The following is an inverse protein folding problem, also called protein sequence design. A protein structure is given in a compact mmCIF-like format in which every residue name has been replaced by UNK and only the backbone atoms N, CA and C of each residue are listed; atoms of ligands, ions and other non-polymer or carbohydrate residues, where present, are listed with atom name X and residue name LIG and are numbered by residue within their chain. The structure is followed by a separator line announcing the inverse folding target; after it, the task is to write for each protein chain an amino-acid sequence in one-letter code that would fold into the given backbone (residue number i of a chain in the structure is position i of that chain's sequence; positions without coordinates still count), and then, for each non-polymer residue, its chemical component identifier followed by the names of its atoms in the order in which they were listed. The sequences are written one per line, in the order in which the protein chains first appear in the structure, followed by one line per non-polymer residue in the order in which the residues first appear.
data_IF_451843799195
#
_entry.id   IF_451843799195
#
_cell.length_a   1.000
_cell.length_b   1.000
_cell.length_c   1.000
_cell.angle_alpha   90.00
_cell.angle_beta   90.00
_cell.angle_gamma   90.00
#
_symmetry.space_group_name_H-M   'P 1'
#
loop_
_entity.id
_entity.type
_entity.pdbx_description
1 polymer ?
#
# COMPACT_ATOMS: atom_id res chain seq x y z
N UNK A 1 -14.96 -22.02 -38.24
CA UNK A 1 -13.58 -21.53 -37.35
C UNK A 1 -13.80 -20.64 -36.38
N UNK A 2 -14.02 -21.11 -34.89
CA UNK A 2 -13.16 -20.74 -33.98
C UNK A 2 -13.21 -19.03 -33.55
N UNK A 3 -13.62 -18.67 -32.97
CA UNK A 3 -13.94 -18.72 -31.24
C UNK A 3 -12.76 -17.95 -31.11
N UNK A 4 -13.22 -17.03 -29.66
CA UNK A 4 -12.10 -16.54 -28.00
C UNK A 4 -11.62 -14.80 -28.70
N UNK A 5 -11.64 -13.91 -27.66
CA UNK A 5 -12.29 -14.33 -26.10
C UNK A 5 -12.06 -13.07 -25.26
N UNK A 6 -12.92 -12.85 -24.56
CA UNK A 6 -12.23 -11.92 -23.57
C UNK A 6 -11.60 -11.69 -22.60
N UNK A 7 -10.86 -10.59 -21.92
CA UNK A 7 -10.01 -10.56 -20.98
C UNK A 7 -9.20 -9.04 -20.99
N UNK A 8 -10.25 -8.19 -19.73
CA UNK A 8 -9.96 -8.37 -18.16
C UNK A 8 -8.67 -7.68 -17.88
N UNK A 9 -8.61 -6.93 -17.26
CA UNK A 9 -7.60 -6.12 -16.60
C UNK A 9 -6.87 -7.05 -15.15
N UNK A 10 -6.09 -6.29 -14.61
CA UNK A 10 -5.50 -7.36 -13.66
C UNK A 10 -5.31 -6.09 -12.45
N UNK A 11 -5.95 -6.60 -10.95
CA UNK A 11 -5.68 -5.36 -9.72
C UNK A 11 -4.12 -5.97 -8.96
N UNK A 12 -3.93 -5.21 -8.33
CA UNK A 12 -3.33 -5.17 -6.82
C UNK A 12 -1.88 -6.13 -6.79
N UNK A 13 -0.59 -5.54 -7.00
CA UNK A 13 0.59 -6.32 -7.49
C UNK A 13 0.37 -6.81 -5.46
N UNK A 14 0.43 -7.58 -5.11
CA UNK A 14 1.22 -8.50 -4.35
C UNK A 14 2.37 -9.11 -4.12
N UNK A 15 2.92 -8.89 -3.37
CA UNK A 15 5.16 -9.47 -3.82
C UNK A 15 4.58 -10.71 -4.24
N UNK A 16 5.55 -11.15 -4.79
CA UNK A 16 5.33 -12.63 -5.67
C UNK A 16 6.61 -12.92 -5.84
N UNK A 17 7.20 -13.81 -5.31
CA UNK A 17 8.41 -14.80 -4.98
C UNK A 17 8.31 -15.14 -6.35
N UNK A 18 9.34 -15.17 -7.46
CA UNK A 18 8.89 -16.26 -8.54
C UNK A 18 10.18 -17.17 -8.67
N UNK A 19 10.11 -18.63 -8.58
CA UNK A 19 11.14 -19.42 -9.14
C UNK A 19 11.04 -20.25 -10.05
N UNK A 20 11.98 -20.98 -10.52
CA UNK A 20 11.62 -21.81 -12.09
C UNK A 20 10.06 -22.56 -12.02
N UNK A 21 9.99 -23.10 -11.06
CA UNK A 21 9.10 -24.43 -10.79
C UNK A 21 7.42 -23.73 -10.05
N UNK A 22 7.56 -22.77 -9.13
CA UNK A 22 6.96 -22.38 -8.93
C UNK A 22 6.91 -20.61 -8.12
N UNK A 23 5.68 -20.49 -7.35
CA UNK A 23 5.42 -19.18 -6.76
C UNK A 23 5.56 -19.04 -5.57
N UNK A 24 5.50 -18.26 -4.44
CA UNK A 24 5.02 -17.55 -2.87
C UNK A 24 4.38 -16.65 -2.98
N UNK A 25 3.37 -16.64 -2.46
CA UNK A 25 2.28 -15.45 -2.47
C UNK A 25 1.84 -14.80 -1.15
N UNK A 26 1.21 -13.94 -0.38
CA UNK A 26 0.25 -13.70 0.60
C UNK A 26 -0.96 -14.37 0.61
N UNK A 27 -1.48 -15.10 1.25
CA UNK A 27 -2.50 -15.56 0.75
C UNK A 27 -3.74 -14.92 2.11
N UNK A 28 -5.13 -14.14 1.77
CA UNK A 28 -6.18 -13.56 2.12
C UNK A 28 -6.97 -15.09 2.98
N UNK A 29 -7.24 -14.96 4.20
CA UNK A 29 -7.81 -15.94 4.92
C UNK A 29 -9.19 -15.99 3.91
N UNK A 30 -10.00 -15.22 3.88
CA UNK A 30 -11.71 -15.54 3.38
C UNK A 30 -11.27 -16.11 1.92
N UNK A 31 -10.51 -15.22 1.15
CA UNK A 31 -10.26 -15.95 -0.17
C UNK A 31 -9.58 -16.93 -0.69
N UNK A 32 -8.52 -17.22 0.42
CA UNK A 32 -7.46 -18.07 0.27
C UNK A 32 -7.65 -20.13 0.65
N UNK A 33 -8.46 -20.00 1.54
CA UNK A 33 -8.92 -20.56 2.72
C UNK A 33 -9.21 -22.24 2.21
N UNK A 34 -9.88 -22.35 0.79
CA UNK A 34 -9.76 -23.33 -0.15
C UNK A 34 -8.57 -24.03 0.19
N UNK A 35 -7.65 -23.48 -0.59
CA UNK A 35 -5.99 -23.72 -0.96
C UNK A 35 -5.22 -23.95 0.26
N UNK A 36 -5.60 -23.16 1.57
CA UNK A 36 -4.84 -23.10 2.56
C UNK A 36 -5.18 -24.62 3.11
N UNK A 37 -6.65 -24.83 2.99
CA UNK A 37 -7.29 -26.06 3.85
C UNK A 37 -6.80 -27.41 2.96
N UNK A 38 -6.60 -27.54 1.24
CA UNK A 38 -6.11 -28.80 0.86
C UNK A 38 -5.45 -29.41 0.65
N UNK A 39 -3.72 -28.16 0.93
CA UNK A 39 -3.03 -28.45 1.54
C UNK A 39 -2.29 -29.16 3.20
N UNK A 40 -3.28 -27.90 4.35
CA UNK A 40 -2.78 -28.60 5.29
C UNK A 40 -3.53 -29.79 5.73
N UNK A 41 -5.11 -30.67 5.11
CA UNK A 41 -5.60 -31.31 5.54
C UNK A 41 -4.53 -32.40 4.62
N UNK A 42 -3.90 -32.57 3.28
CA UNK A 42 -2.99 -33.30 3.03
C UNK A 42 -1.81 -33.50 4.03
N UNK A 43 -1.01 -32.92 4.55
CA UNK A 43 -0.34 -33.18 4.94
C UNK A 43 -0.48 -32.92 6.62
N UNK A 44 -1.07 -32.51 7.42
CA UNK A 44 -1.41 -33.04 9.13
C UNK A 44 -2.42 -33.74 9.14
N UNK A 45 -3.67 -33.49 8.45
CA UNK A 45 -4.40 -34.63 8.73
C UNK A 45 -4.21 -36.11 8.26
N UNK A 46 -3.94 -36.09 6.98
CA UNK A 46 -4.20 -37.43 5.96
C UNK A 46 -2.48 -38.37 6.44
N UNK A 47 -1.19 -36.99 6.05
CA UNK A 47 -0.20 -37.83 6.48
C UNK A 47 0.46 -37.96 7.84
N UNK A 48 0.29 -37.22 8.47
CA UNK A 48 0.81 -36.60 9.90
C UNK A 48 -0.16 -37.41 10.96
N UNK A 49 -1.53 -38.10 10.66
CA UNK A 49 -2.35 -38.06 11.63
C UNK A 49 -2.86 -36.95 12.73
N UNK A 50 -3.27 -35.98 12.68
CA UNK A 50 -3.53 -35.37 13.24
C UNK A 50 -4.46 -34.68 13.12
N UNK A 51 -5.66 -34.89 14.25
CA UNK A 51 -7.23 -35.14 14.28
C UNK A 51 -7.37 -33.77 13.48
N UNK A 52 -8.66 -33.52 12.81
CA UNK A 52 -9.08 -32.40 12.41
C UNK A 52 -9.87 -31.54 13.09
N UNK A 53 -9.93 -31.68 14.53
CA UNK A 53 -10.45 -30.54 15.40
C UNK A 53 -9.16 -29.62 16.00
N UNK A 54 -8.02 -30.27 15.85
CA UNK A 54 -6.67 -29.50 16.65
C UNK A 54 -6.06 -29.03 15.11
N UNK A 55 -6.36 -29.27 14.06
CA UNK A 55 -5.64 -28.71 12.89
C UNK A 55 -6.68 -27.32 13.15
N UNK A 56 -7.84 -26.88 13.17
CA UNK A 56 -7.81 -25.39 13.14
C UNK A 56 -8.11 -24.72 14.63
N UNK A 57 -8.00 -23.34 14.63
CA UNK A 57 -7.55 -23.10 15.92
C UNK A 57 -8.47 -21.05 15.56
N UNK A 58 -8.56 -20.64 16.39
CA UNK A 58 -9.19 -19.19 16.54
C UNK A 58 -8.19 -18.35 16.07
N UNK A 59 -6.53 -18.68 15.83
CA UNK A 59 -5.65 -17.63 15.32
C UNK A 59 -5.75 -17.46 14.13
N UNK A 60 -6.02 -18.30 13.71
CA UNK A 60 -6.65 -19.03 11.84
C UNK A 60 -6.88 -17.60 10.87
N UNK A 61 -8.17 -17.11 11.58
CA UNK A 61 -8.33 -15.77 10.67
C UNK A 61 -7.46 -14.59 11.49
N UNK A 62 -7.00 -14.61 12.20
CA UNK A 62 -5.92 -13.76 12.90
C UNK A 62 -4.85 -13.52 11.81
N UNK A 63 -4.33 -14.25 11.44
CA UNK A 63 -2.98 -14.47 11.22
C UNK A 63 -2.44 -14.08 10.03
N UNK A 64 -1.24 -14.10 9.46
CA UNK A 64 -0.62 -13.77 8.02
C UNK A 64 -0.29 -15.14 7.22
N UNK A 65 -1.10 -15.29 6.51
CA UNK A 65 -0.46 -16.63 5.74
C UNK A 65 0.33 -16.34 4.11
N UNK A 66 1.12 -17.50 3.57
CA UNK A 66 1.50 -17.85 2.68
C UNK A 66 1.00 -18.94 2.06
N UNK A 67 0.98 -18.83 0.57
CA UNK A 67 0.55 -20.18 -0.19
C UNK A 67 1.78 -19.61 -0.94
N UNK A 68 2.57 -21.16 -1.12
CA UNK A 68 3.45 -21.52 -2.62
C UNK A 68 2.25 -22.47 -3.56
N UNK A 69 2.39 -21.82 -5.00
CA UNK A 69 1.47 -22.64 -5.93
C UNK A 69 2.56 -22.94 -7.16
N UNK A 70 2.32 -24.16 -7.52
CA UNK A 70 3.30 -24.73 -8.83
C UNK A 70 2.76 -23.84 -9.86
N UNK A 71 3.51 -23.95 -11.43
CA UNK A 71 3.02 -22.82 -12.34
C UNK A 71 1.53 -23.31 -13.15
N UNK A 72 0.88 -24.32 -12.80
CA UNK A 72 0.09 -25.00 -13.31
C UNK A 72 -1.06 -23.89 -12.27
N UNK A 73 -0.91 -23.81 -11.15
CA UNK A 73 -1.86 -22.80 -10.12
C UNK A 73 -1.66 -23.54 -8.96
N UNK A 74 -1.16 -25.02 -8.86
CA UNK A 74 -1.87 -26.35 -8.00
C UNK A 74 -1.18 -25.42 -6.53
N UNK A 75 -2.26 -25.60 -4.88
CA UNK A 75 -1.28 -25.00 -3.82
C UNK A 75 -0.63 -26.43 -3.57
N UNK A 76 0.65 -26.01 -3.33
CA UNK A 76 1.58 -26.75 -3.37
C UNK A 76 2.49 -26.93 -1.61
N UNK A 77 2.45 -25.52 -1.34
CA UNK A 77 2.61 -25.44 0.18
C UNK A 77 1.88 -24.27 1.40
N UNK A 78 2.32 -23.71 2.07
CA UNK A 78 1.39 -23.40 3.24
C UNK A 78 2.72 -23.08 4.48
N UNK A 79 2.59 -21.43 4.68
CA UNK A 79 2.69 -21.29 6.05
C UNK A 79 1.88 -20.03 7.11
N UNK A 80 1.90 -19.81 8.45
CA UNK A 80 1.33 -18.96 8.81
C UNK A 80 2.29 -18.14 9.60
N UNK A 81 1.53 -17.17 10.32
CA UNK A 81 2.31 -16.31 11.01
C UNK A 81 1.26 -15.36 11.75
N UNK A 82 1.02 -16.42 13.10
CA UNK A 82 0.27 -15.89 13.86
C UNK A 82 -0.11 -14.15 14.83
N UNK A 83 -0.37 -13.23 15.06
CA UNK A 83 -0.46 -11.81 16.14
C UNK A 83 0.47 -11.98 17.03
N UNK A 84 1.02 -13.42 17.23
CA UNK A 84 1.61 -13.92 18.96
C UNK A 84 3.13 -14.61 18.05
N UNK A 85 3.57 -13.71 17.41
CA UNK A 85 4.93 -14.00 16.30
C UNK A 85 5.19 -15.22 16.26
N UNK A 86 4.51 -16.55 16.26
CA UNK A 86 4.49 -17.78 15.96
C UNK A 86 4.52 -18.10 14.67
N UNK A 87 5.54 -18.59 14.38
CA UNK A 87 5.37 -19.26 12.58
C UNK A 87 4.68 -20.96 12.80
N UNK A 88 3.77 -21.09 11.88
CA UNK A 88 3.15 -22.32 12.55
C UNK A 88 2.50 -22.59 10.87
N UNK A 89 2.04 -23.75 11.18
CA UNK A 89 0.88 -24.33 10.16
C UNK A 89 1.97 -24.64 8.63
N UNK A 90 3.17 -24.80 8.81
CA UNK A 90 4.44 -25.41 7.71
C UNK A 90 3.98 -26.61 6.73
N UNK A 91 3.23 -26.58 5.65
CA UNK A 91 3.49 -27.55 5.11
C UNK A 91 3.77 -27.58 3.92
N UNK A 92 4.56 -28.68 2.89
CA UNK A 92 4.93 -28.67 1.11
C UNK A 92 4.28 -30.46 1.29
N UNK A 93 3.20 -30.17 0.35
CA UNK A 93 3.10 -31.81 -0.47
C UNK A 93 4.56 -32.56 -0.67
N UNK A 94 4.46 -33.69 -0.59
CA UNK A 94 5.64 -34.25 -0.62
C UNK A 94 6.35 -34.49 -1.66
N UNK A 95 5.52 -34.14 -3.12
CA UNK A 95 6.28 -34.29 -4.31
C UNK A 95 7.12 -33.07 -4.26
N UNK A 96 7.33 -32.13 -3.37
CA UNK A 96 7.41 -30.54 -3.34
C UNK A 96 8.75 -30.28 -2.39
N UNK A 97 8.81 -31.42 -1.71
CA UNK A 97 9.78 -31.37 -0.53
C UNK A 97 11.27 -31.35 -1.40
N UNK A 98 12.24 -31.27 -0.49
CA UNK A 98 13.27 -30.79 -1.54
C UNK A 98 13.57 -29.73 -2.44
N UNK A 99 12.65 -29.30 -2.97
CA UNK A 99 12.77 -28.16 -3.89
C UNK A 99 12.85 -26.53 -3.71
N UNK A 100 13.46 -26.48 -2.53
CA UNK A 100 13.41 -25.19 -1.80
C UNK A 100 11.94 -24.69 -1.26
N UNK A 101 10.64 -25.44 -1.55
CA UNK A 101 9.41 -24.56 -1.47
C UNK A 101 9.29 -24.41 0.16
N UNK A 102 9.76 -24.99 1.15
CA UNK A 102 9.56 -24.54 2.13
C UNK A 102 10.70 -24.11 2.81
N UNK A 103 11.63 -23.64 2.48
CA UNK A 103 12.60 -22.62 2.45
C UNK A 103 12.21 -21.26 1.85
N UNK A 104 11.21 -21.44 0.77
CA UNK A 104 10.75 -19.73 0.24
C UNK A 104 9.49 -19.65 1.11
N UNK A 105 8.70 -20.49 1.69
CA UNK A 105 7.71 -20.01 2.56
C UNK A 105 8.19 -19.68 3.68
N UNK A 106 8.72 -20.05 4.75
CA UNK A 106 9.62 -19.73 5.77
C UNK A 106 10.39 -17.98 5.30
N UNK A 107 11.30 -18.30 4.48
CA UNK A 107 11.70 -16.58 4.09
C UNK A 107 10.73 -15.67 3.99
N UNK A 108 9.26 -15.70 3.23
CA UNK A 108 8.67 -14.88 3.70
C UNK A 108 7.93 -14.73 4.91
N UNK A 109 7.71 -15.37 5.10
CA UNK A 109 6.95 -15.65 6.26
C UNK A 109 8.22 -14.25 7.97
N UNK A 110 9.20 -14.56 7.51
CA UNK A 110 10.18 -13.95 8.56
C UNK A 110 10.52 -12.42 7.61
N UNK A 111 10.45 -12.25 6.32
CA UNK A 111 10.38 -11.30 5.96
C UNK A 111 8.84 -10.42 6.22
N UNK A 112 8.13 -10.93 6.16
CA UNK A 112 7.03 -11.02 6.84
C UNK A 112 6.90 -9.91 8.73
N UNK A 113 7.22 -11.09 9.46
CA UNK A 113 7.83 -10.77 10.87
C UNK A 113 8.26 -9.51 10.88
N UNK A 114 9.57 -9.22 9.93
CA UNK A 114 10.01 -8.31 9.92
C UNK A 114 9.53 -6.97 9.51
N UNK A 115 8.71 -6.94 8.60
CA UNK A 115 7.68 -5.88 8.29
C UNK A 115 6.94 -5.32 8.82
N UNK A 116 6.40 -6.29 10.07
CA UNK A 116 5.75 -5.82 11.15
C UNK A 116 6.56 -5.55 12.32
N UNK A 117 7.72 -5.28 12.31
CA UNK A 117 8.53 -4.78 13.47
C UNK A 117 8.63 -5.39 14.26
N UNK A 118 8.64 -6.86 14.48
CA UNK A 118 9.07 -7.90 15.20
C UNK A 118 10.39 -8.03 15.70
N UNK A 119 11.03 -7.86 16.49
CA UNK A 119 12.50 -8.24 17.36
C UNK A 119 12.65 -10.09 17.42
N UNK A 120 11.79 -10.88 17.36
CA UNK A 120 11.71 -12.27 17.09
C UNK A 120 10.97 -12.56 16.24
N UNK A 121 11.08 -13.71 16.17
CA UNK A 121 9.67 -14.63 16.03
C UNK A 121 9.71 -16.31 16.89
N UNK A 122 8.68 -16.72 16.84
CA UNK A 122 9.00 -18.36 17.51
C UNK A 122 8.12 -19.25 16.33
N UNK A 123 8.51 -20.90 16.94
CA UNK A 123 8.13 -22.37 16.24
C UNK A 123 8.05 -23.25 17.05
N UNK A 124 7.06 -23.93 17.45
CA UNK A 124 7.37 -24.92 17.38
C UNK A 124 7.72 -25.96 16.65
N UNK A 125 9.10 -26.67 16.71
CA UNK A 125 9.46 -26.96 15.44
C UNK A 125 9.27 -28.82 15.90
N UNK A 126 8.70 -29.75 14.64
CA UNK A 126 8.61 -31.31 14.74
C UNK A 126 10.35 -31.71 15.10
N UNK A 127 10.78 -32.66 15.71
CA UNK A 127 12.04 -32.94 16.26
C UNK A 127 12.70 -33.65 14.72
N UNK A 128 11.79 -34.13 13.88
CA UNK A 128 12.54 -34.20 12.51
C UNK A 128 13.19 -32.98 12.05
N UNK A 129 12.43 -31.66 11.79
CA UNK A 129 12.34 -30.37 11.32
C UNK A 129 13.29 -29.54 11.69
N UNK A 130 14.27 -29.80 13.12
CA UNK A 130 14.57 -29.04 13.79
C UNK A 130 16.32 -28.60 12.69
N UNK A 131 17.00 -29.81 11.82
CA UNK A 131 17.75 -29.12 11.44
C UNK A 131 17.34 -28.21 10.07
N UNK A 132 16.11 -28.68 9.52
CA UNK A 132 15.64 -27.33 8.58
C UNK A 132 15.80 -26.09 9.28
N UNK A 133 15.17 -25.48 10.05
CA UNK A 133 15.39 -24.49 10.99
C UNK A 133 16.51 -24.02 11.62
N UNK A 134 17.05 -24.43 12.06
CA UNK A 134 18.34 -24.23 12.06
C UNK A 134 19.05 -23.67 11.14
N UNK A 135 19.15 -24.30 9.73
CA UNK A 135 19.67 -23.76 8.56
C UNK A 135 19.11 -22.01 8.18
N UNK A 136 18.46 -22.08 9.16
CA UNK A 136 17.37 -20.36 8.84
C UNK A 136 18.09 -19.81 10.30
N UNK A 137 19.23 -20.13 11.30
CA UNK A 137 19.37 -19.93 12.37
C UNK A 137 18.04 -19.29 13.32
N UNK A 138 17.31 -20.37 13.22
CA UNK A 138 16.51 -20.76 14.49
C UNK A 138 17.12 -21.50 15.43
N UNK A 139 17.37 -20.88 16.86
CA UNK A 139 17.86 -21.74 17.82
C UNK A 139 16.83 -22.46 18.80
N UNK A 140 16.99 -23.68 19.29
CA UNK A 140 16.30 -24.08 19.95
C UNK A 140 16.36 -24.18 21.82
N UNK A 141 15.38 -23.80 22.22
CA UNK A 141 15.57 -23.83 23.88
C UNK A 141 14.29 -24.43 24.74
N UNK A 142 14.78 -24.66 25.42
CA UNK A 142 13.68 -25.46 26.71
C UNK A 142 13.66 -27.35 26.27
N UNK A 143 13.11 -28.48 26.97
CA UNK A 143 13.09 -29.43 26.55
C UNK A 143 11.95 -29.75 25.17
N UNK A 144 12.35 -31.17 24.98
CA UNK A 144 11.53 -31.66 23.84
C UNK A 144 9.62 -31.82 24.94
N UNK A 145 8.87 -31.59 23.70
CA UNK A 145 7.47 -31.78 24.19
C UNK A 145 6.71 -32.85 23.00
N UNK A 146 5.49 -33.15 23.69
CA UNK A 146 4.66 -33.49 22.66
C UNK A 146 3.56 -32.85 22.23
N UNK A 147 3.04 -32.58 20.67
CA UNK A 147 2.11 -31.66 20.48
C UNK A 147 1.68 -32.45 19.25
N UNK A 148 -0.30 -32.89 19.66
CA UNK A 148 -0.22 -33.42 18.15
C UNK A 148 0.67 -34.82 17.98
N UNK A 149 0.43 -35.88 19.44
CA UNK A 149 1.09 -36.60 18.86
C UNK A 149 2.48 -36.60 18.32
N UNK A 150 3.00 -35.66 18.11
CA UNK A 150 4.57 -35.51 17.35
C UNK A 150 5.42 -34.79 18.88
N UNK A 151 6.72 -35.33 18.20
CA UNK A 151 7.88 -34.76 19.82
C UNK A 151 8.15 -33.22 18.98
N UNK A 152 8.17 -32.23 19.96
CA UNK A 152 8.43 -30.94 19.32
C UNK A 152 9.61 -30.40 20.43
N UNK A 153 10.35 -29.14 19.61
CA UNK A 153 11.07 -28.15 20.70
C UNK A 153 11.11 -26.85 20.26
N UNK A 154 10.87 -25.90 21.29
CA UNK A 154 10.86 -24.70 21.22
C UNK A 154 11.84 -24.16 20.10
N UNK A 155 12.16 -23.47 19.23
CA UNK A 155 12.80 -22.92 18.55
C UNK A 155 12.72 -21.34 18.43
N UNK A 156 13.26 -20.32 18.42
CA UNK A 156 13.21 -18.99 18.51
C UNK A 156 14.30 -18.56 17.31
N UNK A 157 14.02 -17.44 16.57
CA UNK A 157 14.92 -16.77 15.71
C UNK A 157 14.82 -15.17 16.04
N UNK A 158 15.92 -14.75 16.84
CA UNK A 158 16.21 -13.32 16.97
C UNK A 158 16.01 -12.37 15.40
N UNK A 159 15.28 -11.78 14.95
CA UNK A 159 15.33 -10.97 13.77
C UNK A 159 16.52 -9.62 14.74
N UNK A 160 17.58 -9.94 13.83
CA UNK A 160 17.90 -8.49 13.26
C UNK A 160 17.05 -7.58 13.18
N UNK A 161 16.57 -6.20 13.56
CA UNK A 161 16.03 -5.32 13.01
C UNK A 161 15.83 -5.43 11.70
N UNK A 162 14.76 -5.31 10.92
CA UNK A 162 15.25 -3.96 9.66
C UNK A 162 16.02 -3.20 10.22
N UNK A 163 17.28 -2.81 9.69
CA UNK A 163 17.69 -1.67 9.82
C UNK A 163 16.79 -1.02 8.45
N UNK A 164 15.91 0.03 8.42
CA UNK A 164 15.10 0.57 8.27
C UNK A 164 15.64 1.01 7.35
N UNK A 165 15.38 0.81 5.65
CA UNK A 165 16.90 0.46 4.97
C UNK A 165 17.07 1.99 5.04
N UNK A 166 18.76 2.08 5.60
CA UNK A 166 19.32 2.98 6.36
C UNK A 166 18.91 4.41 5.60
N UNK A 167 18.02 5.04 5.95
CA UNK A 167 17.42 6.36 5.33
C UNK A 167 18.55 6.81 5.27
N UNK A 168 18.80 6.99 3.29
CA UNK A 168 19.88 7.90 3.39
C UNK A 168 19.72 9.04 3.55
N UNK A 169 20.91 9.16 4.16
CA UNK A 169 21.05 10.65 5.21
C UNK A 169 20.21 11.22 4.35
N UNK A 170 19.46 11.66 5.20
CA UNK A 170 17.96 12.16 4.45
C UNK A 170 18.67 13.46 3.38
N UNK A 171 18.27 13.07 2.02
CA UNK A 171 18.83 14.30 1.48
C UNK A 171 18.93 16.00 1.93
N UNK A 172 20.07 16.27 2.07
CA UNK A 172 20.26 17.35 2.73
C UNK A 172 19.14 17.98 3.02
N UNK A 173 18.26 17.72 4.49
CA UNK A 173 16.68 18.69 4.29
C UNK A 173 16.60 19.84 3.34
N UNK A 174 16.10 19.10 2.44
CA UNK A 174 16.22 20.68 1.24
C UNK A 174 15.86 21.49 1.42
N UNK A 175 16.57 22.66 1.24
CA UNK A 175 16.52 24.05 1.67
C UNK A 175 15.13 24.57 1.51
N UNK A 176 14.54 24.88 3.25
CA UNK A 176 13.35 25.40 2.95
C UNK A 176 12.84 26.80 2.88
N UNK A 177 12.39 26.89 1.90
CA UNK A 177 12.22 27.95 1.40
C UNK A 177 11.06 28.26 1.63
N UNK A 178 10.43 28.83 2.98
CA UNK A 178 9.80 29.50 3.15
C UNK A 178 8.76 30.91 2.08
N UNK A 179 7.38 30.58 2.09
CA UNK A 179 6.44 30.91 0.61
C UNK A 179 6.13 32.36 1.79
N UNK A 180 5.40 33.87 1.13
CA UNK A 180 4.36 34.32 1.76
C UNK A 180 3.73 34.77 0.32
N UNK A 181 2.55 34.62 0.27
CA UNK A 181 1.28 34.95 -0.76
C UNK A 181 0.78 35.96 -0.41
N UNK A 182 0.54 37.20 -1.23
CA UNK A 182 -0.82 38.23 -1.19
C UNK A 182 -1.04 38.44 -2.50
N UNK A 183 -0.74 38.02 -3.52
CA UNK A 183 -1.14 38.42 -5.05
C UNK A 183 -0.93 37.03 -5.79
N UNK A 184 -2.04 37.37 -6.78
CA UNK A 184 -2.10 36.03 -8.10
C UNK A 184 -0.75 35.53 -8.32
N UNK A 185 -0.55 36.49 -9.01
CA UNK A 185 1.31 36.25 -9.54
C UNK A 185 2.49 35.60 -8.38
N UNK A 186 2.46 35.92 -7.06
CA UNK A 186 3.06 34.96 -6.21
C UNK A 186 2.42 34.20 -6.01
N UNK A 187 1.42 33.85 -5.81
CA UNK A 187 0.69 32.38 -5.60
C UNK A 187 0.86 31.37 -6.48
N UNK A 188 0.79 32.11 -7.90
CA UNK A 188 1.10 30.92 -9.21
C UNK A 188 2.95 30.86 -9.52
N UNK A 189 3.53 31.63 -9.07
CA UNK A 189 4.71 31.31 -8.78
C UNK A 189 5.49 30.20 -7.43
N UNK A 190 4.64 30.47 -6.62
CA UNK A 190 4.67 29.28 -5.23
C UNK A 190 4.13 28.13 -6.11
N UNK A 191 3.02 27.92 -6.76
CA UNK A 191 2.29 26.66 -6.85
C UNK A 191 3.03 26.22 -8.21
N UNK A 192 4.59 27.08 -9.15
CA UNK A 192 5.29 26.65 -9.88
C UNK A 192 6.37 25.88 -9.22
N UNK A 193 6.85 26.53 -8.14
CA UNK A 193 8.00 26.51 -7.79
C UNK A 193 8.15 24.41 -6.65
N UNK A 194 6.58 24.34 -5.59
CA UNK A 194 5.95 23.29 -5.31
C UNK A 194 6.15 22.39 -6.24
N UNK A 195 5.65 23.25 -7.60
CA UNK A 195 5.38 21.68 -8.40
C UNK A 195 6.43 21.12 -9.07
N UNK A 196 7.26 21.70 -9.45
CA UNK A 196 8.70 21.57 -9.84
C UNK A 196 9.42 20.54 -8.87
N UNK A 197 8.99 21.08 -7.89
CA UNK A 197 10.09 19.96 -6.77
C UNK A 197 9.37 18.72 -6.60
N UNK A 198 7.85 18.55 -7.39
CA UNK A 198 7.22 17.30 -6.97
C UNK A 198 7.94 15.88 -7.50
N UNK A 199 7.72 15.12 -7.08
CA UNK A 199 8.12 13.51 -7.68
C UNK A 199 6.68 12.82 -8.06
N UNK A 200 5.76 12.95 -8.03
CA UNK A 200 4.44 11.64 -7.82
C UNK A 200 3.10 12.47 -7.71
N UNK A 201 3.17 13.06 -6.07
CA UNK A 201 2.03 12.49 -5.82
C UNK A 201 1.82 14.05 -4.97
N UNK A 202 0.61 14.33 -5.79
CA UNK A 202 0.11 15.89 -5.45
C UNK A 202 -1.36 15.77 -4.96
N UNK A 203 -1.84 16.40 -3.76
CA UNK A 203 -3.08 16.68 -3.38
C UNK A 203 -3.44 18.46 -3.47
N UNK A 204 -4.64 18.66 -3.72
CA UNK A 204 -5.10 20.03 -3.68
C UNK A 204 -6.65 19.81 -3.12
N UNK A 205 -7.32 20.85 -2.39
CA UNK A 205 -8.16 20.99 -1.94
C UNK A 205 -8.08 22.41 -2.18
N UNK A 206 -9.72 22.90 -2.73
CA UNK A 206 -9.98 23.58 -3.69
C UNK A 206 -11.17 24.57 -3.55
N UNK A 207 -11.91 24.94 -3.70
CA UNK A 207 -13.52 25.53 -3.92
C UNK A 207 -14.12 25.25 -5.04
N UNK A 208 -13.50 25.97 -6.02
CA UNK A 208 -13.93 25.88 -7.55
C UNK A 208 -12.74 25.62 -8.42
N UNK A 209 -11.68 24.82 -8.44
CA UNK A 209 -10.59 24.77 -8.86
C UNK A 209 -9.57 26.15 -8.74
N UNK A 210 -9.90 27.01 -8.22
CA UNK A 210 -9.12 28.69 -8.22
C UNK A 210 -9.19 28.78 -9.39
N UNK A 211 -10.20 29.43 -10.52
CA UNK A 211 -10.31 29.90 -11.57
C UNK A 211 -8.83 30.96 -11.47
N UNK A 212 -8.19 31.01 -12.74
CA UNK A 212 -7.14 31.83 -12.56
C UNK A 212 -5.36 31.47 -12.09
N UNK A 213 -5.95 30.39 -11.26
CA UNK A 213 -4.54 29.77 -10.32
C UNK A 213 -3.93 28.21 -11.17
N UNK A 214 -5.35 27.55 -10.90
CA UNK A 214 -5.02 26.28 -11.39
C UNK A 214 -5.48 25.75 -12.62
N UNK A 215 -6.05 26.58 -13.47
CA UNK A 215 -6.10 26.67 -15.17
C UNK A 215 -5.05 28.17 -15.49
N UNK A 216 -4.07 27.96 -15.16
CA UNK A 216 -2.97 28.60 -15.47
C UNK A 216 -2.05 28.14 -16.32
N UNK A 217 -1.21 28.54 -17.17
CA UNK A 217 -1.13 27.46 -18.34
C UNK A 217 0.39 26.89 -18.20
N UNK A 218 1.36 27.64 -16.96
CA UNK A 218 2.27 26.96 -16.82
C UNK A 218 2.12 26.11 -15.47
N UNK A 219 0.70 26.07 -14.77
CA UNK A 219 0.91 25.35 -13.80
C UNK A 219 -0.11 23.71 -14.64
N UNK A 220 -1.08 24.13 -15.71
CA UNK A 220 -1.65 23.19 -16.31
C UNK A 220 -0.19 22.45 -16.97
N UNK A 221 0.77 23.00 -17.09
CA UNK A 221 2.22 22.30 -17.96
C UNK A 221 2.98 21.22 -17.24
N UNK A 222 2.87 22.25 -15.42
CA UNK A 222 3.90 21.24 -14.57
C UNK A 222 3.05 20.06 -13.78
N UNK A 223 1.34 20.51 -13.99
CA UNK A 223 0.52 19.09 -13.67
C UNK A 223 0.69 17.79 -14.63
N UNK A 224 0.51 18.26 -15.75
CA UNK A 224 0.60 17.31 -17.01
C UNK A 224 1.87 16.71 -17.54
N UNK A 225 3.36 17.57 -16.86
CA UNK A 225 4.74 16.87 -17.06
C UNK A 225 4.58 15.39 -15.51
N UNK A 226 4.28 16.12 -14.73
CA UNK A 226 4.77 15.03 -13.67
C UNK A 226 3.10 13.88 -14.07
N UNK A 227 1.93 14.14 -14.23
CA UNK A 227 1.40 13.07 -15.06
C UNK A 227 1.88 11.87 -15.79
N UNK A 228 2.95 12.74 -16.76
CA UNK A 228 2.94 12.18 -17.92
C UNK A 228 4.50 11.23 -17.51
N UNK A 229 5.58 12.03 -16.56
CA UNK A 229 6.98 11.20 -16.53
C UNK A 229 7.13 10.17 -15.21
N UNK A 230 6.54 10.48 -14.54
CA UNK A 230 6.12 10.03 -13.25
C UNK A 230 5.36 8.12 -13.16
N UNK A 231 6.24 6.95 -13.46
CA UNK A 231 5.75 5.72 -13.11
C UNK A 231 4.78 6.21 -11.48
N UNK A 232 3.40 5.57 -11.76
CA UNK A 232 2.68 5.94 -10.22
C UNK A 232 2.45 7.20 -9.88
N UNK A 233 2.20 8.28 -11.09
CA UNK A 233 2.18 9.74 -9.86
C UNK A 233 0.36 9.60 -9.88
N UNK A 234 -0.08 10.83 -9.13
CA UNK A 234 -1.44 10.73 -8.49
C UNK A 234 -1.55 12.09 -8.02
N UNK A 235 -2.43 13.00 -8.91
CA UNK A 235 -3.12 14.07 -8.68
C UNK A 235 -4.85 13.96 -8.05
N UNK A 236 -4.47 14.35 -6.59
CA UNK A 236 -6.21 14.04 -6.20
C UNK A 236 -6.45 15.66 -5.66
N UNK A 237 -7.67 15.80 -6.04
CA UNK A 237 -8.37 16.89 -5.98
C UNK A 237 -9.54 17.05 -5.30
N UNK A 238 -9.84 17.33 -3.83
CA UNK A 238 -10.85 17.79 -3.49
C UNK A 238 -11.22 19.09 -4.05
N UNK A 239 -12.72 19.19 -4.58
CA UNK A 239 -13.71 20.25 -4.99
C UNK A 239 -14.40 20.45 -4.36
N UNK A 240 -15.00 21.71 -3.92
CA UNK A 240 -16.31 21.95 -3.06
C UNK A 240 -17.55 22.14 -3.70
N UNK A 241 -17.37 23.00 -4.86
CA UNK A 241 -18.29 23.65 -6.20
C UNK A 241 -17.47 23.09 -7.54
N UNK A 242 -18.25 21.97 -7.39
CA UNK A 242 -18.12 21.33 -8.67
C UNK A 242 -18.63 22.07 -9.91
N UNK A 243 -20.06 22.26 -9.92
CA UNK A 243 -20.54 23.09 -10.58
C UNK A 243 -20.40 24.34 -11.49
N UNK A 244 -19.46 25.07 -10.08
CA UNK A 244 -19.37 26.52 -10.52
C UNK A 244 -17.89 26.06 -11.41
N UNK A 245 -17.23 25.69 -11.23
CA UNK A 245 -15.65 24.78 -12.02
C UNK A 245 -16.06 24.97 -13.21
N UNK A 246 -16.74 24.12 -13.58
CA UNK A 246 -17.39 23.80 -14.98
C UNK A 246 -17.83 24.99 -15.74
N UNK A 247 -18.79 25.75 -15.03
CA UNK A 247 -19.49 27.10 -15.12
C UNK A 247 -18.29 28.09 -15.84
N UNK A 248 -17.43 28.18 -14.91
CA UNK A 248 -16.32 28.86 -15.27
C UNK A 248 -15.41 28.54 -16.66
N UNK A 249 -15.66 27.07 -16.87
CA UNK A 249 -14.56 26.47 -17.98
C UNK A 249 -13.15 26.17 -17.92
N UNK A 250 -13.25 25.82 -16.29
CA UNK A 250 -11.73 25.89 -15.81
C UNK A 250 -10.48 24.54 -16.10
N UNK A 251 -9.86 25.23 -16.96
CA UNK A 251 -9.09 23.97 -18.44
C UNK A 251 -8.33 23.08 -17.35
N UNK A 252 -8.55 23.03 -16.13
CA UNK A 252 -7.83 21.64 -15.04
C UNK A 252 -8.77 20.64 -15.41
N UNK A 253 -10.42 20.87 -15.94
CA UNK A 253 -11.23 19.99 -16.00
C UNK A 253 -10.94 18.82 -17.33
N UNK A 254 -10.51 19.59 -18.23
CA UNK A 254 -9.79 19.17 -19.47
C UNK A 254 -8.46 18.09 -19.66
N UNK A 255 -7.08 18.65 -18.82
CA UNK A 255 -6.29 18.11 -18.10
C UNK A 255 -6.41 16.69 -17.78
N UNK A 256 -7.75 17.17 -16.64
CA UNK A 256 -7.83 15.78 -15.78
C UNK A 256 -8.55 14.67 -16.52
N UNK A 257 -9.44 14.99 -17.07
CA UNK A 257 -10.27 13.96 -18.52
C UNK A 257 -9.48 13.38 -19.45
N UNK A 258 -8.21 13.89 -19.93
CA UNK A 258 -7.47 13.39 -20.74
C UNK A 258 -6.67 12.53 -20.15
N UNK A 259 -6.06 12.82 -18.90
CA UNK A 259 -5.17 11.93 -17.85
C UNK A 259 -6.02 11.31 -17.17
N UNK A 260 -6.89 10.57 -16.79
CA UNK A 260 -7.55 10.07 -16.37
C UNK A 260 -7.02 9.21 -15.27
N UNK A 261 -6.32 8.42 -15.75
CA UNK A 261 -5.54 7.39 -14.61
C UNK A 261 -4.74 8.49 -14.01
N UNK A 262 -4.59 9.45 -13.75
CA UNK A 262 -3.57 10.02 -12.90
C UNK A 262 -4.48 10.89 -11.82
N UNK A 263 -5.56 11.94 -12.43
CA UNK A 263 -6.44 13.34 -11.95
C UNK A 263 -7.76 12.04 -11.49
N UNK A 264 -8.20 12.28 -9.95
CA UNK A 264 -9.13 11.91 -9.11
C UNK A 264 -9.59 12.92 -8.79
N UNK A 265 -10.46 12.94 -9.29
CA UNK A 265 -11.41 14.38 -8.41
C UNK A 265 -12.69 13.92 -7.76
N UNK A 266 -13.06 14.32 -6.27
CA UNK A 266 -14.05 13.96 -5.25
C UNK A 266 -14.67 15.43 -5.26
N UNK A 267 -15.78 15.26 -4.95
CA UNK A 267 -16.84 16.44 -4.39
C UNK A 267 -17.46 15.76 -2.73
N UNK A 268 -16.49 16.42 -1.58
CA UNK A 268 -16.98 16.09 -0.33
C UNK A 268 -19.13 16.07 -0.04
N UNK A 269 -19.57 15.28 0.61
CA UNK A 269 -20.88 15.35 0.95
C UNK A 269 -21.05 15.37 2.45
N UNK A 270 -20.17 16.03 3.17
CA UNK A 270 -20.54 16.30 4.38
C UNK A 270 -20.72 17.86 4.63
N UNK A 271 -21.57 18.32 5.13
CA UNK A 271 -21.98 19.99 5.28
C UNK A 271 -20.46 20.71 6.02
N UNK A 272 -20.17 20.32 6.72
CA UNK A 272 -18.78 20.70 7.52
C UNK A 272 -17.55 20.66 6.10
N UNK A 273 -17.77 19.75 4.99
CA UNK A 273 -16.22 20.08 4.57
C UNK A 273 -17.03 20.74 3.42
N UNK A 274 -18.25 20.94 3.37
CA UNK A 274 -18.75 21.62 2.24
C UNK A 274 -18.17 23.53 2.50
N UNK A 275 -18.34 23.96 3.81
CA UNK A 275 -18.20 25.15 4.24
C UNK A 275 -16.94 25.16 4.68
N UNK A 276 -15.84 24.27 4.78
CA UNK A 276 -14.09 24.92 4.83
C UNK A 276 -14.04 25.81 4.36
N UNK A 277 -13.04 26.97 4.24
CA UNK A 277 -12.99 27.71 3.83
C UNK A 277 -11.57 27.98 2.92
N UNK A 278 -10.47 27.26 3.65
CA UNK A 278 -9.58 27.19 3.29
C UNK A 278 -9.50 26.71 1.93
N UNK A 279 -7.77 26.44 1.01
CA UNK A 279 -7.05 25.96 -0.41
C UNK A 279 -6.17 25.46 0.20
N UNK A 280 -5.87 24.76 -0.13
CA UNK A 280 -4.21 23.97 0.17
C UNK A 280 -3.64 23.20 -1.33
N UNK A 281 -2.49 23.27 -1.66
CA UNK A 281 -1.77 22.05 -1.99
C UNK A 281 -0.72 21.51 -1.02
N UNK A 282 -0.78 20.31 -1.64
CA UNK A 282 0.56 19.65 -1.03
C UNK A 282 1.20 18.52 -2.16
N UNK A 283 2.86 18.85 -1.86
CA UNK A 283 3.63 17.58 -3.10
C UNK A 283 4.21 16.19 -1.92
N UNK A 284 4.33 14.84 -2.78
CA UNK A 284 5.47 14.10 -2.43
C UNK A 284 6.44 14.35 -1.88
N UNK A 285 7.09 15.55 -1.55
CA UNK A 285 8.51 15.86 -0.93
C UNK A 285 8.16 16.83 0.47
N UNK A 286 7.10 16.75 1.04
CA UNK A 286 6.41 17.49 2.35
C UNK A 286 6.48 19.30 2.07
N UNK A 287 6.04 19.32 0.70
CA UNK A 287 5.96 21.27 0.49
C UNK A 287 4.76 21.01 0.50
N UNK A 288 4.32 22.58 0.61
CA UNK A 288 2.77 22.94 0.81
C UNK A 288 2.49 24.27 0.52
N UNK A 289 1.37 24.78 0.05
CA UNK A 289 1.00 26.04 0.07
C UNK A 289 -0.39 26.08 0.45
N UNK A 290 -0.90 26.76 1.45
CA UNK A 290 -2.05 26.92 2.21
C UNK A 290 -2.39 28.53 2.39
N UNK A 291 -3.95 28.77 1.66
CA UNK A 291 -4.27 29.56 2.18
C UNK A 291 -5.69 29.67 2.74
N UNK A 292 -5.68 30.03 3.68
CA UNK A 292 -6.66 30.27 5.11
C UNK A 292 -8.29 30.51 3.91
N UNK A 293 -8.51 31.82 3.67
CA UNK A 293 -9.72 31.78 2.52
C UNK A 293 -9.43 31.18 1.14
N UNK A 294 -9.86 30.84 0.29
CA UNK A 294 -9.55 30.41 -0.56
C UNK A 294 -9.84 31.30 -1.73
N UNK A 295 -10.88 32.34 -1.73
CA UNK A 295 -11.17 33.33 -2.16
C UNK A 295 -9.88 34.29 -2.06
N UNK A 296 -8.76 33.98 -1.43
CA UNK A 296 -8.17 35.02 -1.33
C UNK A 296 -6.60 34.75 -2.09
N UNK A 297 -5.86 35.74 -2.31
CA UNK A 297 -4.54 35.18 -2.52
C UNK A 297 -3.42 34.76 -1.21
N UNK A 298 -3.84 35.43 -0.20
CA UNK A 298 -3.38 35.66 1.08
C UNK A 298 -2.76 34.08 1.22
N UNK A 299 -2.11 33.72 1.34
CA UNK A 299 -1.22 32.52 2.19
C UNK A 299 0.07 32.23 2.40
N UNK A 300 0.16 31.49 3.03
CA UNK A 300 1.29 30.94 3.79
C UNK A 300 2.32 29.01 2.87
N UNK A 301 3.64 29.16 2.55
CA UNK A 301 4.15 27.75 1.93
C UNK A 301 5.22 27.61 2.72
N UNK A 302 5.75 26.47 2.24
CA UNK A 302 6.90 25.64 2.98
C UNK A 302 7.38 25.17 1.49
N UNK A 303 8.39 24.88 0.57
CA UNK A 303 9.43 23.94 0.15
C UNK A 303 9.48 22.64 1.05
N UNK A 304 9.58 22.70 2.04
CA UNK A 304 10.04 21.39 2.93
C UNK A 304 8.91 21.61 4.22
N UNK A 305 8.15 21.42 4.87
CA UNK A 305 7.39 21.73 6.26
C UNK A 305 6.50 20.85 5.93
N UNK A 306 7.43 19.53 7.38
CA UNK A 306 6.91 18.01 7.19
C UNK A 306 5.35 18.06 8.50
N UNK A 307 5.80 18.52 9.28
CA UNK A 307 4.63 19.22 10.33
C UNK A 307 3.51 19.44 9.83
N UNK A 308 3.28 20.86 9.40
CA UNK A 308 2.50 21.28 8.76
C UNK A 308 1.97 20.91 7.54
N UNK A 309 3.00 19.76 6.67
CA UNK A 309 2.08 18.94 5.70
C UNK A 309 1.28 17.94 5.91
N UNK A 310 1.69 17.05 7.24
CA UNK A 310 0.90 16.29 7.72
C UNK A 310 -0.03 16.84 8.33
N UNK A 311 -0.40 17.36 8.97
CA UNK A 311 -1.52 18.25 9.31
C UNK A 311 -2.81 18.01 8.15
N UNK A 312 -2.32 19.18 7.52
CA UNK A 312 -3.10 19.40 5.86
C UNK A 312 -3.44 17.97 5.19
N UNK A 313 -2.51 16.98 5.10
CA UNK A 313 -2.67 15.31 4.65
C UNK A 313 -3.46 14.84 5.46
N UNK A 314 -3.51 14.84 6.71
CA UNK A 314 -4.22 14.07 7.44
C UNK A 314 -5.96 14.31 7.50
N UNK A 315 -6.29 15.86 7.79
CA UNK A 315 -7.39 16.66 7.01
C UNK A 315 -7.84 15.99 5.25
N UNK A 316 -6.97 16.12 4.84
CA UNK A 316 -7.26 15.87 3.21
C UNK A 316 -7.66 14.30 3.25
N UNK A 317 -6.97 13.45 3.79
CA UNK A 317 -7.17 11.89 3.71
C UNK A 317 -8.71 11.59 4.20
N UNK A 318 -8.96 12.03 5.64
CA UNK A 318 -10.04 12.18 6.64
C UNK A 318 -11.14 12.60 4.96
N UNK A 319 -11.22 14.15 4.65
CA UNK A 319 -12.38 14.01 3.59
C UNK A 319 -12.23 12.93 2.28
N UNK A 320 -11.61 13.24 2.09
CA UNK A 320 -11.11 12.24 0.80
C UNK A 320 -11.72 10.78 0.92
N UNK A 321 -11.38 10.19 1.96
CA UNK A 321 -12.50 8.62 2.24
C UNK A 321 -13.65 8.74 1.82
N UNK A 322 -14.36 9.89 2.30
CA UNK A 322 -15.56 10.14 2.43
C UNK A 322 -16.48 10.61 1.19
N UNK A 323 -15.63 11.38 0.43
CA UNK A 323 -16.15 12.20 -0.51
C UNK A 323 -16.13 10.69 -1.76
N UNK A 324 -17.25 11.68 -2.22
CA UNK A 324 -18.09 11.15 -3.97
C UNK A 324 -16.85 11.81 -5.09
N UNK A 325 -16.93 10.13 -6.10
CA UNK A 325 -16.76 10.88 -7.17
C UNK A 325 -16.83 11.95 -7.89
N UNK A 326 -16.77 12.77 -8.46
CA UNK A 326 -16.73 13.93 -9.14
C UNK A 326 -17.43 13.26 -10.70
N UNK A 327 -17.97 12.36 -10.76
CA UNK A 327 -19.03 12.12 -12.03
C UNK A 327 -19.60 12.82 -13.18
N UNK A 328 -19.57 14.37 -12.28
CA UNK A 328 -20.30 15.32 -13.17
C UNK A 328 -19.15 16.21 -14.19
N UNK A 329 -18.20 16.14 -13.49
CA UNK A 329 -17.18 16.67 -14.36
C UNK A 329 -16.36 15.87 -15.20
N UNK A 330 -16.95 14.46 -15.72
CA UNK A 330 -16.30 13.52 -16.33
C UNK A 330 -17.20 13.24 -17.56
N UNK A 331 -18.30 13.86 -17.70
CA UNK A 331 -19.23 13.71 -18.58
C UNK A 331 -18.78 14.78 -19.36
N UNK A 332 -18.47 14.54 -20.89
CA UNK A 332 -18.20 15.43 -22.25
C UNK A 332 -19.65 16.02 -22.26
N UNK A 333 -19.60 17.29 -22.09
CA UNK A 333 -21.18 18.03 -22.58
C UNK A 333 -20.81 17.68 -24.23
N UNK A 334 -21.73 17.39 -24.99
CA UNK A 334 -22.02 16.58 -26.08
C UNK A 334 -22.67 17.99 -26.71
#
# INVERSE_FOLDING_TARGET
MTDQSTRITPESSTAKTITADFSVEHAAWDRDLADLREVREEVFVIEQQVSREEEWDELDALSHHVLARANDGQPIGTGRLTPERKIGRMAVRKPWRGKQVGAALLRTLVERARELGYAEVELHSQVSAIGFYEAFGFEGYGEEFVEANIRHRHMRLALAPMTAPERAPPAPAPQNQDYHTSTRDETVATLLALLQGAAREIAICSRELDPGLLDHSDILAALQHIGTQGRGARVRILVRDPDRAMHDGNRLIALAQRLSSVFEIRVPEFDEDRHYTSAFLLTDRSGYLFRPDALRYEGEGGSYAPGRHRQLLSYFEQVWERARGADELRQLSL
#
